data_IF_839914971250
#
_entry.id   IF_839914971250
#
_cell.length_a   1.000
_cell.length_b   1.000
_cell.length_c   1.000
_cell.angle_alpha   90.00
_cell.angle_beta   90.00
_cell.angle_gamma   90.00
#
_symmetry.space_group_name_H-M   'P 1'
#
loop_
_entity.id
_entity.type
_entity.pdbx_description
1 polymer ?
#
# COMPACT_ATOMS: atom_id res chain seq x y z
N UNK A 1 27.99 -0.24 -21.58
CA UNK A 1 26.42 -0.71 -22.04
C UNK A 1 25.79 -1.66 -21.23
N UNK A 2 26.87 -2.97 -21.14
CA UNK A 2 26.40 -4.05 -20.50
C UNK A 2 26.30 -4.05 -18.71
N UNK A 3 26.89 -3.31 -18.22
CA UNK A 3 26.74 -2.70 -17.06
C UNK A 3 25.04 -2.26 -16.63
N UNK A 4 24.69 -1.31 -17.24
CA UNK A 4 23.13 -0.74 -16.80
C UNK A 4 22.23 -1.75 -17.51
N UNK A 5 22.44 -2.52 -18.48
CA UNK A 5 21.90 -4.05 -19.03
C UNK A 5 21.76 -4.99 -17.75
N UNK A 6 22.95 -5.23 -16.84
CA UNK A 6 23.04 -5.93 -15.90
C UNK A 6 22.07 -5.94 -14.65
N UNK A 7 22.26 -4.19 -14.59
CA UNK A 7 21.48 -3.54 -13.19
C UNK A 7 20.14 -3.48 -13.41
N UNK A 8 19.55 -3.68 -14.76
CA UNK A 8 18.11 -3.66 -15.34
C UNK A 8 17.80 -4.85 -15.04
N UNK A 9 18.39 -5.99 -15.45
CA UNK A 9 17.84 -7.10 -15.33
C UNK A 9 18.02 -7.62 -13.96
N UNK A 10 18.92 -7.50 -13.27
CA UNK A 10 18.90 -7.84 -11.57
C UNK A 10 17.46 -7.46 -10.56
N UNK A 11 17.33 -5.91 -11.07
CA UNK A 11 15.95 -5.21 -10.53
C UNK A 11 14.71 -5.94 -11.59
N UNK A 12 14.40 -6.43 -12.49
CA UNK A 12 13.17 -7.16 -12.72
C UNK A 12 13.16 -8.54 -12.17
N UNK A 13 14.26 -9.07 -11.62
CA UNK A 13 14.71 -10.59 -11.42
C UNK A 13 14.07 -10.65 -9.99
N UNK A 14 14.73 -9.26 -8.97
CA UNK A 14 14.31 -9.60 -7.76
C UNK A 14 13.19 -8.62 -7.51
N UNK A 15 12.39 -7.49 -8.42
CA UNK A 15 10.80 -7.45 -8.24
C UNK A 15 9.85 -8.53 -8.71
N UNK A 16 10.02 -9.48 -9.72
CA UNK A 16 9.37 -10.62 -9.90
C UNK A 16 9.06 -11.88 -8.58
N UNK A 17 10.67 -11.96 -7.84
CA UNK A 17 11.21 -12.70 -7.13
C UNK A 17 10.15 -12.26 -5.65
N UNK A 18 10.09 -10.57 -5.62
CA UNK A 18 8.67 -10.05 -4.81
C UNK A 18 7.28 -10.63 -4.83
N UNK A 19 6.93 -10.50 -6.07
CA UNK A 19 5.68 -10.91 -6.20
C UNK A 19 5.47 -12.42 -6.10
N UNK A 20 6.57 -13.64 -6.67
CA UNK A 20 6.29 -14.31 -6.43
C UNK A 20 6.24 -15.28 -4.26
N UNK A 21 6.87 -14.81 -4.26
CA UNK A 21 6.84 -14.51 -2.90
C UNK A 21 6.12 -14.13 -2.03
N UNK A 22 4.97 -13.69 -2.58
CA UNK A 22 3.55 -12.66 -2.26
C UNK A 22 3.83 -11.76 -1.64
N UNK A 23 5.04 -11.18 -1.45
CA UNK A 23 5.13 -9.93 -0.50
C UNK A 23 4.32 -9.05 -1.27
N UNK A 24 4.26 -8.60 -2.52
CA UNK A 24 4.01 -7.72 -3.29
C UNK A 24 2.83 -8.37 -4.18
N UNK A 25 2.14 -7.23 -4.65
CA UNK A 25 0.92 -7.78 -5.45
C UNK A 25 0.78 -6.99 -6.79
N UNK A 26 -0.12 -7.26 -7.83
CA UNK A 26 -0.93 -6.29 -8.54
C UNK A 26 -1.05 -4.44 -8.38
N UNK A 27 -1.89 -4.29 -6.71
CA UNK A 27 -1.53 -2.88 -6.79
C UNK A 27 -0.20 -2.16 -6.66
N UNK A 28 0.58 -3.12 -6.41
CA UNK A 28 1.89 -2.01 -7.02
C UNK A 28 2.63 -2.05 -7.98
N UNK A 29 1.89 -3.16 -8.85
CA UNK A 29 2.23 -2.58 -10.33
C UNK A 29 1.40 -1.13 -10.83
N UNK A 30 -0.16 -1.01 -10.09
CA UNK A 30 -0.47 -0.38 -9.98
C UNK A 30 -0.44 0.86 -10.03
N UNK A 31 -0.23 1.08 -8.48
CA UNK A 31 1.02 2.17 -8.26
C UNK A 31 2.57 2.56 -8.83
N UNK A 32 3.21 1.69 -9.46
CA UNK A 32 3.75 2.08 -10.68
C UNK A 32 3.64 2.45 -11.74
N UNK A 33 2.59 2.55 -12.00
CA UNK A 33 1.53 3.40 -13.02
C UNK A 33 1.65 4.64 -13.61
N UNK A 34 1.13 5.42 -12.10
CA UNK A 34 1.03 6.21 -11.52
C UNK A 34 2.36 7.58 -11.59
N UNK A 35 3.52 6.10 -11.65
CA UNK A 35 4.82 7.77 -11.64
C UNK A 35 5.01 7.80 -13.06
N UNK A 36 5.12 9.26 -13.30
CA UNK A 36 5.65 9.99 -14.49
C UNK A 36 6.88 11.02 -14.70
N UNK A 37 7.23 11.35 -15.58
CA UNK A 37 8.06 12.74 -15.45
C UNK A 37 8.43 13.27 -14.84
N UNK A 38 6.69 13.67 -14.64
CA UNK A 38 6.66 15.14 -13.65
C UNK A 38 6.37 14.88 -12.10
N UNK A 39 6.34 13.49 -11.97
CA UNK A 39 6.55 13.14 -10.51
C UNK A 39 7.48 11.50 -10.29
N UNK A 40 8.66 11.65 -10.60
CA UNK A 40 9.15 10.47 -10.44
C UNK A 40 9.29 9.53 -9.42
N UNK A 41 9.28 10.76 -8.52
CA UNK A 41 9.57 10.15 -6.98
C UNK A 41 8.42 9.76 -5.95
N UNK A 42 7.24 9.56 -6.70
CA UNK A 42 5.75 9.22 -6.71
C UNK A 42 5.66 7.98 -5.75
N UNK A 43 5.90 6.98 -6.12
CA UNK A 43 5.62 5.83 -5.65
C UNK A 43 6.54 5.43 -4.34
N UNK A 44 8.23 6.08 -3.77
CA UNK A 44 8.83 6.32 -3.10
C UNK A 44 8.23 6.72 -2.07
N UNK A 45 7.65 8.31 -2.08
CA UNK A 45 6.64 9.30 -1.04
C UNK A 45 6.03 8.31 -1.00
N UNK A 46 4.79 7.70 -1.65
CA UNK A 46 3.63 6.64 -1.10
C UNK A 46 4.33 5.67 -0.30
N UNK A 47 5.45 5.09 -0.59
CA UNK A 47 5.73 4.04 0.09
C UNK A 47 6.67 4.28 1.76
N UNK A 48 7.11 5.23 1.49
CA UNK A 48 7.45 6.48 2.49
C UNK A 48 6.79 6.28 3.77
N UNK A 49 5.49 7.39 3.33
CA UNK A 49 4.18 7.67 3.92
C UNK A 49 3.79 6.33 4.63
N UNK A 50 3.07 5.15 3.90
CA UNK A 50 2.86 3.90 4.41
C UNK A 50 3.85 3.45 5.41
N UNK A 51 5.31 3.77 5.50
CA UNK A 51 5.92 2.94 6.67
C UNK A 51 6.22 3.84 8.11
N UNK A 52 6.22 5.29 7.92
CA UNK A 52 5.45 6.22 9.14
C UNK A 52 4.37 5.98 9.55
N UNK A 53 3.37 5.57 8.69
CA UNK A 53 2.10 5.56 9.15
C UNK A 53 1.80 4.07 9.87
N UNK A 54 2.16 2.86 9.10
CA UNK A 54 2.59 1.95 9.88
C UNK A 54 3.37 1.42 11.29
N UNK A 55 4.54 2.28 11.06
CA UNK A 55 4.95 2.45 12.33
C UNK A 55 4.39 2.79 13.53
N UNK A 56 3.74 3.99 12.87
CA UNK A 56 2.91 4.84 14.33
C UNK A 56 1.85 3.91 14.59
N UNK A 57 0.96 3.20 13.74
CA UNK A 57 -0.02 1.90 13.99
C UNK A 57 0.48 1.01 14.94
N UNK A 58 1.32 0.50 14.21
CA UNK A 58 2.18 -1.06 14.96
C UNK A 58 2.53 -0.92 16.44
N UNK A 59 2.56 0.83 16.61
CA UNK A 59 3.07 0.83 18.24
C UNK A 59 2.22 1.34 18.81
N UNK A 60 1.07 1.86 18.35
CA UNK A 60 -0.31 2.14 19.18
C UNK A 60 -0.88 0.69 19.40
N UNK A 61 -0.97 -0.13 18.24
CA UNK A 61 -1.18 -1.13 18.66
C UNK A 61 -0.80 -2.53 20.03
N UNK A 62 0.10 -2.08 20.03
CA UNK A 62 0.87 -2.87 20.64
C UNK A 62 0.93 -2.58 22.15
N UNK A 63 0.71 -0.90 22.44
CA UNK A 63 0.24 -0.10 24.14
C UNK A 63 -1.00 -0.53 24.08
N UNK A 64 -1.71 -0.79 23.35
CA UNK A 64 -3.07 -1.19 23.05
C UNK A 64 -3.62 -2.59 23.91
N UNK A 65 -2.47 -3.46 23.41
CA UNK A 65 -2.35 -4.84 23.64
C UNK A 65 -1.83 -4.97 25.08
N UNK A 66 -1.08 -4.22 25.80
CA UNK A 66 -0.51 -4.32 26.93
C UNK A 66 -1.36 -3.88 27.87
N UNK A 67 -2.28 -3.73 28.23
CA UNK A 67 -3.31 -2.93 28.61
C UNK A 67 -3.60 -3.59 29.30
N UNK A 68 -4.00 -3.47 31.12
CA UNK A 68 -4.83 -4.78 31.76
C UNK A 68 -5.90 -4.75 31.20
N UNK A 69 -6.61 -3.68 30.74
CA UNK A 69 -8.22 -4.02 29.99
C UNK A 69 -7.96 -3.48 28.29
N UNK A 70 -8.21 -4.67 27.54
CA UNK A 70 -8.23 -4.44 26.28
C UNK A 70 -8.92 -3.78 25.59
N UNK A 71 -8.90 -2.81 25.19
CA UNK A 71 -10.20 -2.27 23.73
C UNK A 71 -9.96 -2.68 22.29
N UNK A 72 -10.72 -4.28 22.47
CA UNK A 72 -10.55 -4.63 21.18
C UNK A 72 -11.29 -3.74 19.64
N UNK A 73 -12.07 -2.67 20.09
CA UNK A 73 -12.54 -1.64 19.17
C UNK A 73 -11.77 -0.11 18.76
N UNK A 74 -10.57 -0.05 19.37
CA UNK A 74 -9.81 0.29 19.32
C UNK A 74 -8.48 -0.32 18.32
N UNK A 75 -8.19 -1.78 18.68
CA UNK A 75 -7.40 -2.61 17.98
C UNK A 75 -8.23 -2.70 16.76
N UNK A 76 -9.28 -3.07 16.70
CA UNK A 76 -9.96 -3.69 14.85
C UNK A 76 -9.87 -2.08 14.56
N UNK A 77 -9.75 -0.98 14.60
CA UNK A 77 -9.81 0.34 13.97
C UNK A 77 -8.53 0.71 13.81
N UNK A 78 -7.21 0.53 14.14
CA UNK A 78 -6.19 0.33 13.77
C UNK A 78 -5.95 -0.59 13.18
N UNK A 79 -5.78 -1.79 13.26
CA UNK A 79 -5.77 -3.18 12.28
C UNK A 79 -6.30 -2.78 10.80
N UNK A 80 -7.59 -2.64 11.01
CA UNK A 80 -8.45 -2.04 9.53
C UNK A 80 -7.72 -0.80 9.11
N UNK A 81 -7.33 0.42 9.54
CA UNK A 81 -6.03 1.14 8.84
C UNK A 81 -5.13 0.56 8.41
N UNK A 82 -4.32 -0.52 9.30
CA UNK A 82 -3.35 -1.11 8.50
C UNK A 82 -3.63 -1.98 7.20
N UNK A 83 -4.51 -2.50 7.19
CA UNK A 83 -4.86 -3.30 6.29
C UNK A 83 -5.27 -2.27 4.98
N UNK A 84 -6.22 -1.34 5.31
CA UNK A 84 -6.37 -0.37 3.58
C UNK A 84 -4.51 -0.10 3.17
N UNK A 85 -3.80 0.69 4.10
CA UNK A 85 -2.33 1.06 3.84
C UNK A 85 -1.51 -0.08 3.11
N UNK A 86 -1.67 -1.34 3.38
CA UNK A 86 -1.28 -2.22 3.16
C UNK A 86 -1.50 -2.68 1.51
N UNK A 87 -3.43 -2.47 1.43
CA UNK A 87 -3.82 -2.42 0.23
C UNK A 87 -3.23 -1.74 -1.08
N UNK A 88 -2.97 -0.25 -0.43
CA UNK A 88 -2.77 1.00 -1.51
C UNK A 88 -1.79 0.58 -1.83
N UNK A 89 -0.66 0.00 -1.20
CA UNK A 89 1.06 -0.08 -1.56
C UNK A 89 1.27 -1.71 -2.50
N UNK A 90 0.54 -2.86 -2.52
CA UNK A 90 0.50 -4.08 -2.61
C UNK A 90 0.75 -5.00 -1.71
N UNK A 91 1.10 -4.13 -0.08
CA UNK A 91 1.53 -5.41 0.84
C UNK A 91 0.92 -6.07 1.14
N UNK A 92 1.20 -7.16 0.40
CA UNK A 92 -0.34 -8.36 0.45
C UNK A 92 -0.03 -9.32 1.53
N UNK A 93 1.43 -9.79 2.03
CA UNK A 93 1.51 -10.34 3.56
C UNK A 93 0.71 -9.75 4.37
N UNK A 94 0.91 -8.14 4.38
CA UNK A 94 0.50 -7.64 5.87
C UNK A 94 -0.71 -7.19 5.96
N UNK A 95 -1.42 -7.15 4.73
CA UNK A 95 -3.03 -7.11 4.49
C UNK A 95 -3.24 -8.29 5.09
N UNK A 96 -2.80 -9.59 4.40
CA UNK A 96 -3.41 -10.90 4.94
C UNK A 96 -3.20 -11.39 6.61
N UNK A 97 -2.21 -11.06 7.19
CA UNK A 97 -2.30 -10.65 8.57
C UNK A 97 -3.17 -10.22 9.50
N UNK A 98 -3.37 -8.66 8.57
CA UNK A 98 -4.56 -7.86 9.21
C UNK A 98 -5.97 -8.02 8.71
N UNK A 99 -6.23 -8.89 8.34
CA UNK A 99 -7.24 -9.77 7.81
C UNK A 99 -7.46 -10.51 9.27
N UNK A 100 -6.53 -11.64 9.43
CA UNK A 100 -6.54 -12.90 10.46
C UNK A 100 -7.01 -12.04 12.11
N UNK A 101 -6.07 -10.91 11.96
CA UNK A 101 -5.94 -10.04 13.36
C UNK A 101 -7.72 -9.32 13.69
N UNK A 102 -8.37 -9.41 12.88
CA UNK A 102 -9.52 -8.73 12.94
C UNK A 102 -10.45 -9.53 13.13
N UNK A 103 -10.15 -11.12 13.18
CA UNK A 103 -11.31 -12.14 13.16
C UNK A 103 -10.55 -12.23 15.00
N UNK A 104 -9.25 -12.16 15.01
CA UNK A 104 -9.07 -12.18 16.80
C UNK A 104 -9.64 -10.92 17.39
N UNK A 105 -9.77 -10.07 17.16
CA UNK A 105 -10.71 -8.82 17.29
C UNK A 105 -12.34 -8.96 18.05
N UNK A 106 -12.87 -9.86 16.76
CA UNK A 106 -14.18 -10.10 16.77
C UNK A 106 -14.44 -10.82 17.84
N UNK A 107 -13.36 -12.46 17.96
CA UNK A 107 -13.62 -13.23 18.87
C UNK A 107 -13.06 -12.68 20.30
N UNK A 108 -12.42 -12.20 20.61
CA UNK A 108 -12.00 -10.96 21.74
C UNK A 108 -11.17 -11.98 22.61
N UNK A 109 -9.88 -12.54 21.08
CA UNK A 109 -8.85 -13.62 21.68
C UNK A 109 -7.23 -12.78 21.82
N UNK A 110 -7.13 -12.28 23.09
CA UNK A 110 -6.19 -11.33 23.66
C UNK A 110 -4.76 -12.15 23.25
N UNK A 111 -4.60 -13.73 23.14
CA UNK A 111 -3.45 -14.22 22.44
C UNK A 111 -3.09 -14.52 20.80
N UNK A 112 -4.43 -14.48 20.47
CA UNK A 112 -4.74 -14.45 19.19
C UNK A 112 -4.26 -12.75 18.54
N UNK A 113 -4.39 -12.00 19.08
CA UNK A 113 -4.35 -10.35 19.02
C UNK A 113 -3.03 -10.47 18.96
N UNK A 114 -2.39 -10.77 20.11
CA UNK A 114 -0.61 -10.82 20.21
C UNK A 114 0.34 -11.28 19.39
N UNK A 115 -0.60 -12.71 18.85
CA UNK A 115 0.61 -13.59 18.26
C UNK A 115 0.38 -12.51 16.52
N UNK A 116 -0.94 -12.20 16.13
CA UNK A 116 -1.06 -11.74 15.05
C UNK A 116 -0.40 -10.22 14.91
N UNK A 117 -0.20 -9.39 16.00
CA UNK A 117 0.80 -8.28 16.00
C UNK A 117 2.16 -8.80 15.83
N UNK A 118 2.62 -9.51 16.47
CA UNK A 118 4.13 -10.10 16.65
C UNK A 118 3.96 -10.83 14.51
N UNK A 119 3.40 -11.41 14.02
CA UNK A 119 3.28 -11.37 12.58
C UNK A 119 3.05 -10.34 11.42
N UNK A 120 2.10 -9.15 11.81
CA UNK A 120 2.07 -8.08 11.40
C UNK A 120 3.62 -7.26 11.27
N UNK A 121 4.02 -7.16 12.47
CA UNK A 121 5.53 -6.54 12.87
C UNK A 121 6.75 -7.26 11.77
N UNK A 122 6.97 -8.55 11.92
CA UNK A 122 7.52 -9.44 11.11
C UNK A 122 7.54 -9.26 9.45
N UNK A 123 5.69 -9.15 8.92
CA UNK A 123 5.91 -8.82 7.57
C UNK A 123 5.80 -7.68 7.00
N UNK A 124 5.77 -6.77 8.01
CA UNK A 124 5.99 -5.73 7.79
C UNK A 124 7.44 -4.75 7.90
N UNK A 125 8.15 -5.42 8.45
CA UNK A 125 9.33 -5.43 8.58
C UNK A 125 10.22 -6.02 7.77
N UNK A 126 9.48 -7.11 7.03
CA UNK A 126 10.18 -7.86 5.83
C UNK A 126 9.79 -6.99 4.40
N UNK A 127 8.56 -6.45 4.29
CA UNK A 127 8.33 -6.03 2.85
C UNK A 127 8.99 -4.05 3.04
N UNK A 128 9.05 -3.11 3.84
CA UNK A 128 10.00 -2.48 4.59
C UNK A 128 11.37 -2.41 3.71
N UNK A 129 12.43 -3.79 4.37
CA UNK A 129 13.31 -4.16 3.99
C UNK A 129 13.94 -4.37 2.39
N UNK A 130 12.91 -5.00 1.87
CA UNK A 130 12.51 -5.37 0.43
C UNK A 130 12.30 -4.20 -0.24
N UNK A 131 11.66 -3.30 0.03
CA UNK A 131 11.16 -2.24 -0.68
C UNK A 131 12.09 -1.16 -0.93
N UNK A 132 12.64 -0.77 -0.24
CA UNK A 132 14.13 -0.21 0.56
C UNK A 132 15.36 -0.64 -0.28
N UNK A 133 15.75 -1.88 -0.19
CA UNK A 133 16.35 -2.10 -0.99
C UNK A 133 16.37 -2.19 -2.94
N UNK A 134 14.63 -2.44 -2.65
CA UNK A 134 14.12 -2.22 -4.52
C UNK A 134 14.62 -0.16 -4.94
N UNK A 135 14.43 0.37 -3.91
CA UNK A 135 14.44 1.93 -3.85
C UNK A 135 16.04 2.42 -4.19
N UNK A 136 16.68 1.94 -2.90
CA UNK A 136 18.29 2.11 -3.19
C UNK A 136 19.08 1.46 -4.43
N UNK A 137 19.01 0.32 -4.89
CA UNK A 137 19.32 0.00 -6.31
C UNK A 137 18.49 0.38 -7.55
N UNK A 138 17.53 1.16 -7.48
CA UNK A 138 17.02 1.81 -8.58
C UNK A 138 17.64 3.91 -8.26
N UNK A 139 18.47 3.79 -7.16
CA UNK A 139 19.20 5.12 -7.20
C UNK A 139 18.11 6.33 -6.73
N UNK A 140 17.26 6.00 -6.19
CA UNK A 140 15.90 6.97 -5.79
C UNK A 140 16.07 6.74 -4.08
N UNK A 141 17.17 7.50 -3.88
CA UNK A 141 17.04 8.47 -2.55
C UNK A 141 15.65 9.59 -2.01
N UNK A 142 14.44 8.65 -1.16
CA UNK A 142 13.94 9.55 -0.89
C UNK A 142 14.36 10.81 -0.30
N UNK A 143 13.97 11.63 -0.96
CA UNK A 143 14.39 13.04 -0.71
C UNK A 143 13.71 13.50 0.29
N UNK A 144 13.53 13.46 2.09
CA UNK A 144 12.97 13.96 2.92
C UNK A 144 12.29 15.71 2.51
N UNK A 145 11.43 15.59 2.19
CA UNK A 145 10.23 16.58 1.56
C UNK A 145 9.30 17.03 2.86
N UNK A 146 10.08 17.37 4.01
CA UNK A 146 9.30 18.04 4.92
C UNK A 146 8.22 18.97 3.75
N UNK A 147 7.10 19.19 4.02
CA UNK A 147 5.23 19.75 3.65
C UNK A 147 5.33 20.04 2.11
N UNK A 148 4.85 18.73 1.71
CA UNK A 148 3.53 18.98 0.77
C UNK A 148 2.33 17.55 0.92
N UNK A 149 2.43 16.67 1.64
CA UNK A 149 1.71 15.68 1.79
C UNK A 149 0.96 15.34 3.24
N UNK A 150 0.58 16.73 3.54
CA UNK A 150 0.21 16.37 5.38
C UNK A 150 -1.14 16.10 4.96
N UNK A 151 -1.59 14.96 4.20
CA UNK A 151 -2.96 14.48 3.77
C UNK A 151 -3.45 13.44 4.64
N UNK A 152 -4.17 13.65 5.92
CA UNK A 152 -5.01 12.32 6.51
C UNK A 152 -5.57 11.16 5.68
N UNK A 153 -4.59 11.13 4.30
CA UNK A 153 -5.04 10.48 3.04
C UNK A 153 -4.71 9.54 2.86
N UNK A 154 -4.39 8.28 3.52
CA UNK A 154 -4.01 6.81 3.19
C UNK A 154 -5.42 6.45 4.82
N UNK A 155 -5.77 7.19 5.30
CA UNK A 155 -6.85 6.62 6.39
C UNK A 155 -8.32 7.17 6.24
N UNK A 156 -8.67 8.53 4.97
CA UNK A 156 -10.01 8.98 4.34
C UNK A 156 -9.90 8.19 3.43
N UNK A 157 -9.38 7.70 2.58
CA UNK A 157 -9.85 6.63 1.23
C UNK A 157 -10.15 5.73 2.03
N UNK A 158 -10.24 5.43 3.42
CA UNK A 158 -10.80 4.03 3.81
C UNK A 158 -12.29 3.94 4.31
N UNK A 159 -12.83 4.94 4.41
CA UNK A 159 -14.48 4.96 4.64
C UNK A 159 -14.39 4.84 2.68
N UNK A 160 -13.83 5.19 1.74
CA UNK A 160 -14.44 4.95 0.11
C UNK A 160 -14.29 4.17 -0.41
N UNK A 161 -13.34 2.27 0.16
CA UNK A 161 -12.96 1.68 -1.05
C UNK A 161 -14.52 0.52 0.02
N UNK A 162 -15.34 0.68 0.71
CA UNK A 162 -16.13 0.02 1.45
C UNK A 162 -18.00 0.19 0.86
N UNK A 163 -17.63 1.29 -0.08
CA UNK A 163 -19.45 1.51 -0.41
C UNK A 163 -19.92 1.87 -1.77
N UNK A 164 -18.56 2.49 -2.76
CA UNK A 164 -18.68 2.57 -3.91
C UNK A 164 -18.30 2.74 -5.25
N UNK A 165 -18.02 2.20 -6.58
CA UNK A 165 -16.97 2.29 -7.51
C UNK A 165 -17.35 3.47 -8.23
N UNK A 166 -18.41 4.96 -7.88
CA UNK A 166 -18.92 5.68 -8.57
C UNK A 166 -18.03 7.12 -8.39
N UNK A 167 -17.21 7.41 -6.62
CA UNK A 167 -17.17 8.18 -6.26
C UNK A 167 -15.75 8.09 -6.12
N UNK A 168 -14.90 7.49 -6.76
CA UNK A 168 -13.32 7.45 -6.84
C UNK A 168 -12.93 8.85 -8.10
N UNK A 169 -14.04 8.66 -8.71
CA UNK A 169 -14.05 10.10 -9.61
C UNK A 169 -14.28 11.56 -9.19
N UNK A 170 -14.68 11.70 -8.05
CA UNK A 170 -14.94 13.37 -6.76
C UNK A 170 -13.43 13.55 -5.86
N UNK A 171 -13.33 12.28 -5.70
CA UNK A 171 -11.86 12.46 -4.54
C UNK A 171 -10.63 13.23 -5.31
N UNK A 172 -10.14 12.79 -6.62
CA UNK A 172 -9.21 13.22 -7.52
C UNK A 172 -9.42 14.51 -7.91
N UNK A 173 -10.75 14.98 -8.04
CA UNK A 173 -11.61 16.47 -8.66
C UNK A 173 -11.19 17.23 -8.12
N UNK A 174 -11.06 17.18 -6.51
CA UNK A 174 -11.13 17.90 -5.66
C UNK A 174 -9.87 18.75 -5.38
N UNK A 175 -8.64 18.17 -5.46
CA UNK A 175 -7.54 18.60 -4.86
C UNK A 175 -6.17 18.91 -5.84
N UNK A 176 -7.06 19.34 -7.35
CA UNK A 176 -5.96 20.43 -8.56
C UNK A 176 -4.86 20.15 -8.52
N UNK A 177 -3.87 19.26 -7.81
CA UNK A 177 -2.55 19.10 -8.57
C UNK A 177 -2.72 17.85 -9.18
N UNK A 178 -3.32 16.97 -8.81
CA UNK A 178 -3.94 15.52 -9.23
C UNK A 178 -4.58 15.57 -10.60
N UNK A 179 -5.12 16.73 -11.21
CA UNK A 179 -6.05 16.41 -12.69
C UNK A 179 -5.31 15.04 -13.53
N UNK A 180 -4.05 15.64 -13.65
CA UNK A 180 -3.71 14.86 -14.85
C UNK A 180 -3.27 13.41 -14.09
N UNK A 181 -2.35 13.13 -13.50
CA UNK A 181 -2.89 11.84 -12.66
C UNK A 181 -4.48 10.97 -12.56
N UNK A 182 -5.33 11.51 -12.50
CA UNK A 182 -6.57 11.14 -12.32
C UNK A 182 -7.30 10.98 -13.46
N UNK A 183 -7.06 12.29 -14.56
CA UNK A 183 -7.15 11.69 -15.67
C UNK A 183 -6.90 10.68 -16.70
N UNK A 184 -5.29 10.44 -16.15
CA UNK A 184 -4.84 8.72 -16.40
C UNK A 184 -5.02 7.90 -15.89
N UNK A 185 -5.44 7.87 -14.53
CA UNK A 185 -6.34 6.64 -14.10
C UNK A 185 -7.38 6.44 -14.63
N UNK A 186 -8.43 7.86 -14.95
CA UNK A 186 -9.67 7.43 -15.61
C UNK A 186 -10.08 7.47 -17.18
N UNK A 187 -8.33 7.20 -17.46
CA UNK A 187 -8.02 7.27 -19.01
C UNK A 187 -8.13 5.77 -19.37
N UNK A 188 -7.24 5.32 -18.74
CA UNK A 188 -6.62 3.69 -18.44
C UNK A 188 -8.02 3.31 -18.23
N UNK A 189 -8.98 3.13 -16.86
CA UNK A 189 -9.83 2.37 -16.50
C UNK A 189 -11.05 2.72 -18.15
N UNK A 190 -11.21 3.75 -18.61
CA UNK A 190 -12.09 3.65 -20.02
C UNK A 190 -11.43 2.63 -20.83
N UNK A 191 -10.29 2.65 -21.30
CA UNK A 191 -9.85 1.88 -22.51
C UNK A 191 -9.67 0.50 -22.02
N UNK A 192 -9.78 0.31 -21.02
CA UNK A 192 -9.91 -1.02 -20.02
C UNK A 192 -11.44 -1.78 -20.74
N UNK A 193 -12.60 -0.78 -19.93
CA UNK A 193 -13.33 -1.11 -20.19
C UNK A 193 -14.23 -1.09 -21.42
N UNK A 194 -13.45 -0.32 -22.31
CA UNK A 194 -13.85 -0.06 -24.04
C UNK A 194 -13.44 -1.95 -24.30
N UNK A 195 -12.32 -1.85 -24.51
CA UNK A 195 -11.55 -3.24 -24.55
C UNK A 195 -12.52 -4.50 -24.39
N UNK A 196 -12.72 -4.57 -22.93
CA UNK A 196 -13.78 -5.28 -22.83
C UNK A 196 -15.26 -5.87 -23.38
N UNK A 197 -15.86 -3.99 -23.52
CA UNK A 197 -17.23 -3.88 -24.23
C UNK A 197 -16.84 -4.55 -25.63
N UNK A 198 -16.12 -4.14 -26.64
CA UNK A 198 -15.40 -4.32 -27.62
C UNK A 198 -15.16 -5.97 -28.36
N UNK A 199 -14.97 -6.68 -27.13
CA UNK A 199 -14.53 -8.14 -27.71
C UNK A 199 -13.06 -8.36 -27.94
N UNK A 200 -12.37 -7.19 -27.68
CA UNK A 200 -10.71 -7.41 -28.26
C UNK A 200 -10.07 -8.22 -27.32
N UNK A 201 -10.92 -8.41 -26.19
CA UNK A 201 -9.56 -9.55 -25.18
C UNK A 201 -10.38 -11.62 -25.13
N UNK A 202 -10.60 -11.99 -26.16
CA UNK A 202 -10.74 -13.36 -26.10
C UNK A 202 -9.47 -14.07 -27.00
N UNK A 203 -8.48 -13.70 -25.89
CA UNK A 203 -7.55 -15.13 -26.19
C UNK A 203 -6.83 -15.46 -24.87
#
# INVERSE_FOLDING_TARGET
>A
MDSVIQLQRQLVDYTAQLFNEGILDDQFNQLQQLQDESNPDFVVEVVTLFFEDSERLLNELAKALEQQSVDYRKIDAHVHQLKGSSSSIGAQRVQKVCIAFRNCCEDRNIEGCQKCLQQVKHEYSLVKTKLETLFKVRGKKGKNKSNLFRMNTVAQATDFCLYDRSLSRRFWQQEGQFLGQYNKVKTIAEDHSQRKQNGILDM
#
